data_IF_681791563162
#
_entry.id   IF_681791563162
#
_cell.length_a   1.000
_cell.length_b   1.000
_cell.length_c   1.000
_cell.angle_alpha   90.00
_cell.angle_beta   90.00
_cell.angle_gamma   90.00
#
_symmetry.space_group_name_H-M   'P 1'
#
loop_
_entity.id
_entity.type
_entity.pdbx_description
1 polymer ?
#
# COMPACT_ATOMS: atom_id res chain seq x y z
N UNK A 1 -52.27 27.62 12.54
CA UNK A 1 -52.32 26.26 13.35
C UNK A 1 -52.19 24.92 12.19
N UNK A 2 -51.27 24.22 12.87
CA UNK A 2 -51.57 22.90 12.43
C UNK A 2 -52.27 21.57 12.50
N UNK A 3 -52.93 21.27 11.69
CA UNK A 3 -54.10 20.25 11.68
C UNK A 3 -53.77 18.63 12.20
N UNK A 4 -54.44 18.82 13.58
CA UNK A 4 -54.40 17.25 14.85
C UNK A 4 -54.44 16.52 13.60
N UNK A 5 -53.64 15.34 13.55
CA UNK A 5 -54.40 13.84 13.23
C UNK A 5 -54.06 12.90 14.05
N UNK A 6 -55.23 12.36 14.83
CA UNK A 6 -54.96 11.26 15.83
C UNK A 6 -55.20 9.89 15.72
N UNK A 7 -55.22 9.44 14.14
CA UNK A 7 -55.53 8.61 13.44
C UNK A 7 -54.14 8.22 12.78
N UNK A 8 -53.76 6.90 12.36
CA UNK A 8 -53.32 6.51 10.72
C UNK A 8 -53.76 7.30 9.77
N UNK A 9 -52.97 7.30 8.39
CA UNK A 9 -53.67 7.67 6.70
C UNK A 9 -53.11 6.46 6.82
N UNK A 10 -53.93 6.00 5.36
CA UNK A 10 -53.92 4.46 4.56
C UNK A 10 -53.84 5.28 3.32
N UNK A 11 -52.91 5.14 2.31
CA UNK A 11 -52.91 6.06 1.08
C UNK A 11 -53.15 4.81 -0.02
N UNK A 12 -53.78 3.46 0.54
CA UNK A 12 -53.96 2.38 -0.46
C UNK A 12 -53.18 1.97 -1.44
N UNK A 13 -51.48 2.53 -1.49
CA UNK A 13 -50.93 2.47 -2.67
C UNK A 13 -51.04 3.63 -3.42
N UNK A 14 -51.38 4.42 -3.72
CA UNK A 14 -52.12 5.16 -5.07
C UNK A 14 -52.24 6.68 -4.09
N UNK A 15 -52.20 6.95 -2.48
CA UNK A 15 -52.10 8.32 -2.59
C UNK A 15 -50.35 9.18 -2.37
N UNK A 16 -50.08 9.94 -2.27
CA UNK A 16 -48.76 11.03 -2.34
C UNK A 16 -48.49 11.60 -1.41
N UNK A 17 -48.27 12.16 -0.75
CA UNK A 17 -47.58 13.32 -0.05
C UNK A 17 -46.58 14.55 -0.84
N UNK A 18 -46.87 15.39 -0.87
CA UNK A 18 -46.29 16.16 -1.94
C UNK A 18 -45.53 17.65 -1.08
N UNK A 19 -44.54 18.99 -1.08
CA UNK A 19 -44.28 19.54 -1.13
C UNK A 19 -43.57 19.78 0.42
N UNK A 20 -43.03 18.53 0.52
CA UNK A 20 -42.64 18.55 1.89
C UNK A 20 -41.13 19.09 2.02
N UNK A 21 -40.92 19.80 2.88
CA UNK A 21 -39.25 20.35 3.24
C UNK A 21 -38.16 19.56 3.47
N UNK A 22 -37.00 19.93 3.21
CA UNK A 22 -35.89 18.82 3.52
C UNK A 22 -36.39 18.88 5.48
N UNK A 23 -36.37 17.60 6.46
CA UNK A 23 -36.34 17.49 7.53
C UNK A 23 -35.50 18.08 8.66
N UNK A 24 -35.99 18.68 9.82
CA UNK A 24 -34.45 19.13 10.85
C UNK A 24 -34.72 18.82 11.79
N UNK A 25 -35.62 17.90 12.34
CA UNK A 25 -36.12 17.54 13.65
C UNK A 25 -35.79 15.83 13.08
N UNK A 26 -35.89 14.98 14.38
CA UNK A 26 -35.75 13.53 14.18
C UNK A 26 -36.86 12.97 14.09
N UNK A 27 -37.70 13.80 14.11
CA UNK A 27 -39.88 13.32 13.95
C UNK A 27 -39.92 13.52 12.55
N UNK A 28 -39.33 14.30 12.02
CA UNK A 28 -39.78 15.05 10.50
C UNK A 28 -39.97 14.21 9.97
N UNK A 29 -40.91 13.99 8.84
CA UNK A 29 -41.29 13.06 7.33
C UNK A 29 -40.07 13.17 6.58
N UNK A 30 -38.89 12.47 5.82
CA UNK A 30 -37.55 12.35 5.49
C UNK A 30 -38.29 12.31 4.16
N UNK A 31 -37.85 13.09 3.06
CA UNK A 31 -38.27 13.38 1.49
C UNK A 31 -37.34 11.94 0.80
N UNK A 32 -37.66 11.65 -0.25
CA UNK A 32 -36.69 10.49 -1.24
C UNK A 32 -35.69 11.72 -1.26
N UNK A 33 -35.48 12.45 -2.12
CA UNK A 33 -34.39 13.28 -2.16
C UNK A 33 -33.61 13.21 -0.95
N UNK A 34 -33.67 13.81 0.55
CA UNK A 34 -33.27 13.78 1.88
C UNK A 34 -32.76 12.41 1.97
N UNK A 35 -33.30 11.27 1.66
CA UNK A 35 -32.76 9.84 2.11
C UNK A 35 -31.88 9.04 0.99
N UNK A 36 -32.10 9.67 -0.37
CA UNK A 36 -31.05 9.24 -1.65
C UNK A 36 -29.83 9.98 -0.96
N UNK A 37 -29.73 11.04 -0.87
CA UNK A 37 -28.47 11.97 -0.51
C UNK A 37 -27.83 11.56 1.00
N UNK A 38 -28.69 11.12 1.69
CA UNK A 38 -28.07 11.14 3.16
C UNK A 38 -27.42 9.14 3.28
N UNK A 39 -28.25 8.64 2.26
CA UNK A 39 -27.80 7.07 2.09
C UNK A 39 -26.63 6.71 1.14
N UNK A 40 -25.46 7.16 1.28
CA UNK A 40 -24.31 7.48 0.40
C UNK A 40 -24.15 6.66 -0.65
N UNK A 41 -24.75 7.24 -1.90
CA UNK A 41 -24.86 6.39 -3.03
C UNK A 41 -23.36 7.18 -3.54
N UNK A 42 -22.82 6.48 -3.99
CA UNK A 42 -21.57 6.89 -4.85
C UNK A 42 -21.88 7.06 -5.98
N UNK A 43 -21.71 8.56 -6.52
CA UNK A 43 -22.15 8.48 -8.03
C UNK A 43 -20.78 8.65 -9.00
N UNK A 44 -20.74 7.39 -9.21
CA UNK A 44 -19.30 7.06 -10.58
C UNK A 44 -19.57 7.75 -11.86
N UNK A 45 -18.47 8.26 -11.98
CA UNK A 45 -18.42 8.90 -13.29
C UNK A 45 -17.34 8.28 -14.15
N UNK A 46 -17.34 8.56 -15.24
CA UNK A 46 -16.45 8.32 -16.22
C UNK A 46 -15.04 9.14 -16.18
N UNK A 47 -14.06 8.13 -16.53
CA UNK A 47 -12.98 8.43 -15.93
C UNK A 47 -12.31 9.67 -16.65
N UNK A 48 -11.27 10.60 -16.18
CA UNK A 48 -10.56 11.75 -16.34
C UNK A 48 -9.79 11.30 -16.95
N UNK A 49 -9.22 11.88 -17.97
CA UNK A 49 -7.48 11.77 -18.44
C UNK A 49 -7.11 12.00 -18.12
N UNK A 50 -6.73 13.40 -17.06
CA UNK A 50 -5.75 14.16 -16.31
C UNK A 50 -6.94 14.74 -15.04
N UNK A 51 -5.90 14.92 -14.20
CA UNK A 51 -6.72 15.92 -13.27
C UNK A 51 -5.30 17.07 -12.94
N UNK A 52 -6.11 18.16 -12.80
CA UNK A 52 -5.31 19.51 -12.41
C UNK A 52 -4.34 19.22 -10.95
N UNK A 53 -3.17 19.68 -11.07
CA UNK A 53 -2.31 20.10 -9.80
C UNK A 53 -2.23 21.25 -9.35
N UNK A 54 -3.11 22.43 -9.97
CA UNK A 54 -2.99 23.87 -9.16
C UNK A 54 -3.96 24.51 -10.85
N UNK A 55 -4.41 25.59 -10.83
CA UNK A 55 -4.87 26.51 -11.20
C UNK A 55 -5.08 26.53 -12.53
N UNK A 56 -6.24 26.10 -13.15
CA UNK A 56 -6.08 26.49 -14.31
C UNK A 56 -7.39 27.12 -15.60
N UNK A 57 -6.70 27.95 -16.36
CA UNK A 57 -7.33 28.98 -17.13
C UNK A 57 -8.62 28.20 -17.79
N UNK A 58 -9.59 28.08 -17.20
CA UNK A 58 -10.84 27.49 -18.04
C UNK A 58 -11.22 27.81 -19.51
N UNK A 59 -10.93 29.57 -18.99
CA UNK A 59 -11.50 29.84 -20.57
C UNK A 59 -10.54 29.21 -21.92
N UNK A 60 -9.16 29.87 -21.70
CA UNK A 60 -8.19 28.92 -22.09
C UNK A 60 -7.09 27.92 -21.83
N UNK A 61 -7.63 26.91 -21.51
CA UNK A 61 -6.65 25.66 -21.02
C UNK A 61 -5.29 25.40 -21.05
N UNK A 62 -4.99 26.24 -22.36
CA UNK A 62 -3.81 24.84 -23.31
C UNK A 62 -3.75 24.04 -23.66
N UNK A 63 -2.29 23.69 -24.55
CA UNK A 63 -2.10 22.72 -24.99
C UNK A 63 -2.09 21.62 -24.49
N UNK A 64 -1.68 21.55 -22.74
CA UNK A 64 -1.23 20.44 -22.14
C UNK A 64 -2.08 20.92 -20.97
N UNK A 65 -2.02 20.02 -20.52
CA UNK A 65 -2.62 19.89 -18.60
C UNK A 65 -1.43 18.88 -17.84
N UNK A 66 -1.00 18.97 -16.78
CA UNK A 66 -0.43 18.46 -16.09
C UNK A 66 0.98 17.22 -16.88
N UNK A 67 1.18 18.25 -17.90
CA UNK A 67 2.82 17.51 -18.80
C UNK A 67 1.53 16.43 -20.28
N UNK A 68 0.32 16.23 -20.13
CA UNK A 68 -0.50 15.58 -20.92
C UNK A 68 -1.08 16.26 -21.80
N UNK A 69 -0.61 16.02 -23.56
CA UNK A 69 -1.01 16.47 -24.41
C UNK A 69 -2.81 16.49 -24.82
N UNK A 70 -3.48 17.83 -24.70
CA UNK A 70 -4.96 18.03 -24.75
C UNK A 70 -5.45 17.12 -25.89
N UNK A 71 -6.60 16.60 -26.13
CA UNK A 71 -7.46 16.77 -27.72
C UNK A 71 -8.69 17.21 -27.39
N UNK A 72 -9.41 18.01 -28.06
CA UNK A 72 -11.34 17.94 -28.24
C UNK A 72 -11.64 16.78 -27.58
N UNK A 73 -12.76 16.51 -26.80
CA UNK A 73 -13.67 15.54 -26.12
C UNK A 73 -12.71 14.90 -24.82
N UNK A 74 -11.18 15.34 -24.96
CA UNK A 74 -10.87 14.72 -23.24
C UNK A 74 -10.96 15.50 -21.98
N UNK A 75 -11.63 14.40 -20.89
CA UNK A 75 -12.31 14.92 -19.97
C UNK A 75 -10.81 15.26 -19.02
N UNK A 76 -11.45 16.36 -18.22
CA UNK A 76 -10.18 16.47 -17.28
C UNK A 76 -10.84 16.86 -15.42
N UNK A 77 -10.50 15.94 -14.76
CA UNK A 77 -10.77 16.67 -13.18
C UNK A 77 -10.41 17.87 -12.63
N UNK A 78 -10.87 19.33 -12.80
CA UNK A 78 -10.16 20.26 -12.04
C UNK A 78 -10.40 20.27 -10.36
N UNK A 79 -9.40 20.23 -9.83
CA UNK A 79 -9.32 19.52 -8.54
C UNK A 79 -8.41 20.94 -7.68
N UNK A 80 -7.90 21.61 -8.33
CA UNK A 80 -6.86 22.36 -7.35
C UNK A 80 -7.08 23.80 -7.54
N UNK A 81 -8.51 24.38 -8.10
CA UNK A 81 -8.81 25.37 -8.18
C UNK A 81 -8.56 26.29 -6.56
N UNK A 82 -7.67 27.74 -6.83
CA UNK A 82 -7.98 28.54 -5.71
C UNK A 82 -9.38 29.31 -5.67
N UNK A 83 -9.92 29.27 -6.49
CA UNK A 83 -11.47 29.47 -6.58
C UNK A 83 -12.41 28.26 -6.78
N UNK A 84 -12.92 27.56 -5.67
CA UNK A 84 -12.98 26.51 -5.25
C UNK A 84 -14.34 25.72 -6.33
N UNK A 85 -15.25 27.07 -5.95
CA UNK A 85 -16.51 27.09 -7.12
C UNK A 85 -16.06 26.42 -8.66
N UNK A 86 -14.76 26.77 -9.12
CA UNK A 86 -14.22 26.55 -10.62
C UNK A 86 -14.41 24.54 -10.68
N UNK A 87 -13.91 24.24 -9.09
CA UNK A 87 -13.50 22.79 -9.34
C UNK A 87 -14.90 22.00 -10.08
N UNK A 88 -14.62 20.95 -10.48
CA UNK A 88 -15.54 20.04 -11.22
C UNK A 88 -14.57 19.37 -12.52
N UNK A 89 -15.77 18.50 -12.98
CA UNK A 89 -15.20 17.71 -14.23
C UNK A 89 -15.71 18.35 -15.71
N UNK A 90 -14.90 18.78 -16.48
CA UNK A 90 -14.49 19.25 -17.83
C UNK A 90 -14.25 18.26 -18.51
N UNK A 91 -14.81 18.55 -20.14
CA UNK A 91 -14.93 18.53 -20.81
C UNK A 91 -13.56 19.43 -21.65
N UNK A 92 -12.54 19.41 -22.49
CA UNK A 92 -11.38 20.03 -23.08
C UNK A 92 -11.86 20.25 -24.61
N UNK A 93 -11.65 21.43 -25.13
CA UNK A 93 -12.79 21.71 -26.04
C UNK A 93 -12.08 22.47 -27.06
N UNK A 94 -10.17 22.74 -26.92
CA UNK A 94 -9.22 23.67 -27.64
C UNK A 94 -8.65 24.34 -26.39
N UNK A 95 -7.10 24.35 -27.03
CA UNK A 95 -6.02 24.85 -26.16
C UNK A 95 -6.21 26.67 -26.03
N UNK A 96 -7.36 27.39 -26.69
CA UNK A 96 -7.57 28.55 -26.68
C UNK A 96 -9.39 28.75 -26.52
N UNK A 97 -10.11 27.50 -26.31
CA UNK A 97 -11.14 27.53 -26.18
C UNK A 97 -11.84 27.36 -25.02
N UNK A 98 -13.08 28.02 -24.25
CA UNK A 98 -13.05 27.56 -22.74
C UNK A 98 -13.34 25.96 -22.96
N UNK A 99 -13.39 25.04 -21.95
CA UNK A 99 -13.61 23.89 -21.35
C UNK A 99 -14.65 24.16 -20.40
N UNK A 100 -16.16 23.19 -21.42
CA UNK A 100 -16.95 22.68 -20.92
C UNK A 100 -17.37 22.34 -19.50
N UNK A 101 -17.84 22.17 -18.59
CA UNK A 101 -18.77 20.95 -17.46
C UNK A 101 -19.13 19.77 -18.50
N UNK A 102 -18.60 18.57 -17.80
CA UNK A 102 -19.40 17.75 -18.82
C UNK A 102 -20.80 17.40 -18.12
N UNK A 103 -21.13 16.95 -19.14
CA UNK A 103 -22.80 16.80 -19.30
C UNK A 103 -23.47 15.88 -18.00
N UNK A 104 -23.03 14.96 -17.12
CA UNK A 104 -22.86 14.17 -16.65
C UNK A 104 -22.57 14.85 -14.97
N UNK A 105 -22.07 16.09 -15.06
CA UNK A 105 -21.25 16.77 -13.55
C UNK A 105 -21.56 18.55 -13.54
N UNK A 106 -22.75 18.77 -14.51
CA UNK A 106 -22.97 20.36 -14.53
C UNK A 106 -24.13 20.55 -13.84
N UNK A 107 -24.77 19.75 -13.09
CA UNK A 107 -26.21 20.05 -11.74
C UNK A 107 -24.73 19.64 -10.30
N UNK A 108 -25.51 20.70 -9.75
CA UNK A 108 -25.07 19.91 -8.45
C UNK A 108 -25.30 18.68 -7.68
N UNK A 109 -26.68 18.43 -7.94
CA UNK A 109 -27.02 17.66 -7.81
C UNK A 109 -26.12 15.75 -8.42
N UNK A 110 -25.51 15.92 -9.46
CA UNK A 110 -24.85 15.31 -10.41
C UNK A 110 -23.21 15.11 -9.98
N UNK A 111 -22.69 16.10 -9.09
CA UNK A 111 -21.50 16.17 -9.00
C UNK A 111 -21.49 15.84 -7.03
N UNK A 112 -22.19 16.23 -6.52
CA UNK A 112 -22.58 15.75 -5.40
C UNK A 112 -22.06 14.10 -5.04
N UNK A 113 -21.37 13.59 -4.70
CA UNK A 113 -20.50 12.44 -3.83
C UNK A 113 -20.16 11.73 -5.27
N UNK A 114 -19.41 12.61 -6.05
CA UNK A 114 -19.38 12.36 -7.52
C UNK A 114 -17.64 11.21 -7.52
N UNK A 115 -17.64 10.21 -8.11
CA UNK A 115 -16.29 9.32 -8.23
C UNK A 115 -16.03 9.50 -9.38
N UNK A 116 -14.56 9.68 -9.47
CA UNK A 116 -14.35 9.65 -10.68
C UNK A 116 -12.66 9.34 -10.82
N UNK A 117 -12.14 8.53 -11.92
CA UNK A 117 -10.73 7.68 -11.63
C UNK A 117 -10.12 8.56 -12.57
N UNK A 118 -8.46 8.78 -12.51
CA UNK A 118 -7.75 9.56 -13.30
C UNK A 118 -7.11 8.34 -14.09
N UNK A 119 -6.80 8.70 -15.58
CA UNK A 119 -5.64 7.42 -16.29
C UNK A 119 -4.24 8.27 -16.51
N UNK A 120 -3.93 9.52 -16.36
CA UNK A 120 -2.79 9.99 -16.95
C UNK A 120 -2.27 11.10 -15.85
N UNK A 121 -1.06 11.16 -15.74
CA UNK A 121 -0.39 12.40 -15.50
C UNK A 121 0.42 11.80 -13.81
N UNK A 122 0.34 13.03 -13.15
CA UNK A 122 0.61 12.65 -11.89
C UNK A 122 -0.91 11.78 -10.61
N UNK A 123 -1.40 12.27 -11.02
CA UNK A 123 -2.40 11.30 -10.54
C UNK A 123 -3.44 10.14 -11.06
N UNK A 124 -2.28 9.21 -12.16
CA UNK A 124 -2.84 8.30 -12.60
C UNK A 124 -3.18 6.96 -11.65
N UNK A 125 -4.34 6.73 -11.68
CA UNK A 125 -4.69 5.55 -11.08
C UNK A 125 -5.54 6.34 -9.50
N UNK A 126 -5.26 7.12 -9.57
CA UNK A 126 -6.17 7.53 -8.51
C UNK A 126 -7.40 7.93 -8.64
N UNK A 127 -8.17 7.57 -7.44
CA UNK A 127 -9.18 7.93 -7.57
C UNK A 127 -10.15 8.97 -6.57
N UNK A 128 -10.56 9.89 -7.18
CA UNK A 128 -11.43 11.04 -6.25
C UNK A 128 -12.69 10.82 -6.17
N UNK A 129 -13.64 11.51 -4.62
CA UNK A 129 -14.53 11.49 -4.28
C UNK A 129 -14.31 13.13 -3.75
N UNK A 130 -15.69 13.73 -4.46
CA UNK A 130 -16.31 15.10 -4.15
C UNK A 130 -16.93 15.33 -3.07
N UNK A 131 -16.76 15.90 -1.91
CA UNK A 131 -17.04 15.72 -0.64
C UNK A 131 -17.77 17.53 -0.15
N UNK A 132 -18.18 18.00 -1.23
CA UNK A 132 -18.70 19.49 -0.16
C UNK A 132 -20.20 18.94 -0.60
N UNK A 133 -20.92 19.04 0.47
CA UNK A 133 -22.36 18.77 0.59
C UNK A 133 -23.62 19.84 0.22
N UNK A 134 -24.47 19.76 -0.21
CA UNK A 134 -25.23 20.49 -0.59
C UNK A 134 -24.96 21.98 -1.29
N UNK A 135 -24.06 22.37 -2.13
CA UNK A 135 -23.16 23.22 -2.61
C UNK A 135 -24.18 23.81 -3.50
N UNK A 136 -23.75 24.76 -4.03
CA UNK A 136 -24.53 26.02 -5.44
C UNK A 136 -23.57 25.66 -6.52
N UNK A 137 -23.71 24.80 -7.24
CA UNK A 137 -22.96 25.05 -8.70
C UNK A 137 -22.24 26.39 -8.90
N UNK A 138 -21.04 26.61 -9.35
CA UNK A 138 -20.43 28.20 -9.69
C UNK A 138 -20.13 28.53 -8.50
N UNK A 139 -20.78 28.80 -7.64
CA UNK A 139 -20.52 29.86 -6.59
C UNK A 139 -20.10 29.06 -5.38
N UNK A 140 -20.78 27.71 -5.01
CA UNK A 140 -20.45 27.11 -3.62
C UNK A 140 -18.99 26.29 -3.98
N UNK A 141 -17.85 26.31 -3.11
CA UNK A 141 -16.97 25.47 -3.29
C UNK A 141 -17.11 24.51 -3.29
N UNK A 142 -16.17 23.37 -4.42
CA UNK A 142 -16.74 22.00 -4.57
C UNK A 142 -15.20 21.51 -4.32
N UNK A 143 -14.82 20.63 -3.19
CA UNK A 143 -13.96 20.27 -3.31
C UNK A 143 -13.72 18.50 -3.19
N UNK A 144 -12.44 17.88 -4.00
CA UNK A 144 -12.37 16.27 -3.98
C UNK A 144 -11.27 15.89 -3.07
N UNK A 145 -11.91 14.86 -2.68
CA UNK A 145 -10.95 14.29 -1.84
C UNK A 145 -10.25 13.28 -2.55
N UNK A 146 -8.85 12.66 -1.79
CA UNK A 146 -8.86 10.76 -2.49
C UNK A 146 -9.52 10.03 -1.58
N UNK A 147 -10.33 9.63 -2.64
CA UNK A 147 -11.40 8.32 -2.29
C UNK A 147 -10.69 7.01 -2.45
N UNK A 148 -9.67 6.37 -2.96
CA UNK A 148 -8.66 5.48 -3.31
C UNK A 148 -7.33 5.85 -4.05
N UNK A 149 -6.43 5.56 -3.40
CA UNK A 149 -4.91 5.22 -3.94
C UNK A 149 -4.67 3.73 -4.12
N UNK A 150 -4.26 3.38 -5.33
CA UNK A 150 -3.54 2.22 -5.17
C UNK A 150 -2.10 2.74 -3.73
N UNK A 151 -2.25 1.93 -3.13
CA UNK A 151 -0.56 2.44 -2.35
C UNK A 151 0.34 2.59 -2.97
N UNK A 152 0.95 3.95 -3.39
CA UNK A 152 2.67 4.21 -3.31
C UNK A 152 3.39 3.25 -3.09
N UNK A 153 4.74 2.91 -3.94
CA UNK A 153 5.67 3.13 -3.30
C UNK A 153 6.52 3.36 -1.58
N UNK A 154 6.37 2.32 -0.99
CA UNK A 154 6.81 2.66 0.34
C UNK A 154 8.34 3.31 0.27
N UNK A 155 9.09 3.80 1.77
CA UNK A 155 10.12 4.55 1.58
C UNK A 155 10.39 4.31 3.18
N UNK A 156 11.38 4.71 3.68
CA UNK A 156 11.63 4.93 4.95
C UNK A 156 10.96 6.27 5.81
N UNK A 157 10.03 7.17 5.25
CA UNK A 157 9.47 7.90 5.59
C UNK A 157 8.30 7.92 5.46
N UNK A 158 7.78 7.07 4.08
CA UNK A 158 6.27 6.88 4.32
C UNK A 158 5.75 5.60 3.65
N UNK A 159 5.01 4.79 4.77
CA UNK A 159 4.17 3.71 4.19
C UNK A 159 3.65 3.96 2.80
N UNK A 160 3.70 2.86 2.41
CA UNK A 160 3.51 2.14 0.83
C UNK A 160 3.22 0.19 0.97
N UNK A 161 3.70 0.20 -0.53
CA UNK A 161 3.73 -0.99 -0.83
C UNK A 161 5.10 -1.53 -1.98
N UNK A 162 5.86 -2.78 -0.93
CA UNK A 162 7.18 -2.76 -1.78
C UNK A 162 7.15 -4.34 -2.25
N UNK A 163 8.27 -4.81 -3.33
CA UNK A 163 8.12 -6.08 -4.02
C UNK A 163 9.05 -7.07 -2.82
N UNK A 164 8.53 -7.95 -2.56
CA UNK A 164 10.12 -9.26 -1.95
C UNK A 164 11.31 -9.21 -3.02
N UNK A 165 12.07 -8.77 -2.58
CA UNK A 165 13.31 -9.16 -3.25
C UNK A 165 13.44 -10.83 -3.66
N UNK A 166 14.65 -11.01 -4.58
CA UNK A 166 15.18 -12.40 -5.14
C UNK A 166 16.08 -12.38 -4.41
N UNK A 167 16.57 -13.62 -3.98
CA UNK A 167 17.60 -14.45 -3.47
C UNK A 167 18.76 -13.35 -4.19
N UNK A 168 19.23 -13.45 -4.93
CA UNK A 168 20.27 -12.37 -5.90
C UNK A 168 20.55 -11.29 -4.90
N UNK A 169 19.07 -10.17 -4.88
CA UNK A 169 19.14 -9.46 -4.78
C UNK A 169 19.75 -9.18 -3.06
N UNK A 170 19.02 -10.23 -2.02
CA UNK A 170 19.18 -10.24 -1.27
C UNK A 170 20.70 -10.54 -1.05
N UNK A 171 21.79 -11.20 -1.88
CA UNK A 171 22.47 -11.64 -1.33
C UNK A 171 24.02 -10.65 -1.93
N UNK A 172 23.28 -9.72 -3.07
CA UNK A 172 24.14 -8.04 -3.64
C UNK A 172 23.75 -7.63 -2.15
N UNK A 173 23.02 -6.88 -1.29
CA UNK A 173 22.84 -6.33 -0.18
C UNK A 173 22.74 -5.03 -0.32
N UNK A 174 22.33 -4.56 -1.65
CA UNK A 174 22.33 -3.22 -2.09
C UNK A 174 20.52 -2.26 -2.26
N UNK A 175 19.83 -3.47 -1.94
CA UNK A 175 18.39 -3.26 -2.16
C UNK A 175 17.62 -2.42 -0.88
N UNK A 176 17.24 -0.99 -0.93
CA UNK A 176 16.52 -0.85 0.10
C UNK A 176 14.85 -0.40 -0.63
N UNK A 177 14.36 -1.17 -1.39
CA UNK A 177 13.53 -0.78 -2.37
C UNK A 177 11.99 -2.12 -2.31
N UNK A 178 12.34 -3.15 -1.30
CA UNK A 178 11.88 -4.97 -1.09
C UNK A 178 12.21 -4.97 0.16
N UNK A 179 11.36 -6.25 0.44
CA UNK A 179 11.46 -6.81 1.53
C UNK A 179 12.22 -8.17 1.53
N UNK A 180 12.86 -8.55 2.36
CA UNK A 180 13.43 -9.64 2.73
C UNK A 180 12.43 -10.74 3.53
N UNK A 181 12.12 -12.35 2.99
CA UNK A 181 11.41 -13.06 3.51
C UNK A 181 11.95 -14.29 4.29
N UNK A 182 11.84 -14.65 5.39
CA UNK A 182 12.60 -14.82 6.41
C UNK A 182 13.52 -16.60 5.36
N UNK A 183 13.15 -17.26 4.86
CA UNK A 183 14.00 -17.79 3.92
C UNK A 183 14.73 -17.22 2.94
N UNK A 184 14.39 -16.32 2.11
CA UNK A 184 15.54 -15.48 1.92
C UNK A 184 16.88 -14.86 2.70
N UNK A 185 16.85 -14.35 3.97
CA UNK A 185 17.20 -14.46 4.99
C UNK A 185 18.21 -15.41 5.50
N UNK A 186 17.77 -16.76 5.53
CA UNK A 186 18.55 -18.04 6.30
C UNK A 186 19.32 -18.53 4.80
N UNK A 187 19.00 -18.02 3.82
CA UNK A 187 20.01 -18.81 2.97
C UNK A 187 20.99 -17.35 2.42
N UNK A 188 20.55 -16.27 2.88
CA UNK A 188 21.85 -14.91 2.59
C UNK A 188 23.24 -15.34 2.98
N UNK A 189 24.35 -14.82 2.13
CA UNK A 189 25.75 -15.20 2.88
C UNK A 189 26.29 -14.25 4.10
N UNK A 190 24.84 -13.22 4.78
CA UNK A 190 25.21 -12.68 5.79
C UNK A 190 24.46 -13.38 6.81
N UNK A 191 23.96 -14.39 7.00
CA UNK A 191 23.38 -15.18 7.63
C UNK A 191 24.61 -16.34 8.58
N UNK A 192 24.64 -15.87 9.61
CA UNK A 192 25.21 -16.67 10.92
C UNK A 192 25.00 -18.21 10.63
N UNK A 193 25.84 -18.60 9.70
CA UNK A 193 26.35 -20.59 9.64
C UNK A 193 26.60 -21.55 10.81
N UNK A 194 25.53 -22.06 11.50
CA UNK A 194 25.92 -22.72 12.69
C UNK A 194 26.10 -24.11 12.83
N UNK A 195 26.65 -25.12 12.60
CA UNK A 195 27.18 -27.29 12.94
C UNK A 195 27.19 -26.71 14.40
N UNK A 196 26.99 -27.98 15.09
CA UNK A 196 27.30 -28.67 16.26
C UNK A 196 26.83 -29.88 16.21
N UNK A 197 28.10 -31.02 16.52
CA UNK A 197 27.87 -32.17 16.50
C UNK A 197 28.75 -32.65 17.85
N UNK A 198 27.98 -34.32 18.64
CA UNK A 198 28.97 -34.70 19.75
C UNK A 198 29.56 -35.47 18.81
N UNK A 199 30.75 -35.46 19.65
CA UNK A 199 31.80 -36.78 19.00
C UNK A 199 32.66 -37.70 20.01
N UNK A 200 32.95 -38.24 20.01
CA UNK A 200 34.27 -39.28 20.76
C UNK A 200 32.82 -40.61 20.45
N UNK A 201 33.78 -41.53 20.72
CA UNK A 201 33.53 -43.06 20.10
C UNK A 201 34.54 -44.22 21.08
N UNK A 202 35.37 -43.58 21.67
CA UNK A 202 36.68 -44.25 22.53
C UNK A 202 37.89 -45.13 22.11
N UNK A 203 37.86 -44.69 20.86
CA UNK A 203 38.95 -45.37 19.66
C UNK A 203 39.78 -44.70 18.46
N UNK A 204 39.03 -43.28 18.41
CA UNK A 204 39.66 -42.70 16.69
C UNK A 204 40.05 -41.32 18.07
N UNK A 205 40.78 -40.87 17.13
CA UNK A 205 41.42 -39.50 17.65
C UNK A 205 41.53 -38.47 16.73
N UNK A 206 40.80 -38.55 15.77
CA UNK A 206 40.69 -37.87 14.71
C UNK A 206 39.42 -38.08 13.89
N UNK A 207 38.38 -36.57 13.87
CA UNK A 207 37.22 -36.83 13.53
C UNK A 207 36.58 -35.93 12.58
N UNK A 208 36.39 -35.93 11.42
CA UNK A 208 36.04 -35.26 10.26
C UNK A 208 34.20 -34.61 10.67
N UNK A 209 33.89 -33.50 10.34
CA UNK A 209 33.05 -32.32 10.52
C UNK A 209 32.77 -31.74 9.39
N UNK A 210 31.80 -31.99 8.40
CA UNK A 210 31.14 -31.68 7.47
C UNK A 210 30.34 -30.34 7.89
N UNK A 211 30.72 -28.83 7.39
CA UNK A 211 29.63 -28.01 8.00
C UNK A 211 28.95 -27.36 6.62
N UNK A 212 29.46 -27.45 5.85
CA UNK A 212 28.79 -27.31 4.56
C UNK A 212 28.78 -25.55 4.21
N UNK A 213 30.00 -24.81 4.94
CA UNK A 213 29.64 -23.00 4.38
C UNK A 213 30.15 -22.25 3.96
N UNK A 214 30.55 -23.18 2.89
CA UNK A 214 31.43 -22.79 1.45
C UNK A 214 32.67 -21.96 1.83
N UNK A 215 33.10 -21.93 3.09
CA UNK A 215 34.15 -21.26 3.59
C UNK A 215 35.19 -21.77 4.21
N UNK A 216 36.41 -21.39 4.43
CA UNK A 216 37.48 -21.85 5.30
C UNK A 216 37.19 -21.44 6.70
N UNK A 217 37.47 -19.61 6.94
CA UNK A 217 37.34 -18.78 7.80
C UNK A 217 35.87 -19.15 9.11
N UNK A 218 35.93 -20.07 9.57
CA UNK A 218 35.53 -20.91 10.88
C UNK A 218 35.92 -20.54 11.86
N UNK A 219 35.23 -20.19 12.94
CA UNK A 219 35.84 -20.67 14.07
C UNK A 219 35.06 -21.75 14.87
N UNK A 220 36.12 -22.85 15.27
CA UNK A 220 35.79 -24.11 15.68
C UNK A 220 36.25 -23.65 17.48
N UNK A 221 34.98 -24.47 18.25
CA UNK A 221 35.20 -24.58 19.54
C UNK A 221 34.79 -25.88 19.63
N UNK A 222 35.69 -26.63 20.75
CA UNK A 222 35.37 -28.42 21.09
C UNK A 222 34.96 -27.43 22.88
N UNK A 223 33.65 -28.21 23.80
CA UNK A 223 33.19 -28.32 24.55
C UNK A 223 33.17 -29.66 25.10
N UNK A 224 33.17 -29.74 26.54
CA UNK A 224 32.97 -30.66 27.04
C UNK A 224 31.08 -31.12 26.80
N UNK A 225 30.36 -32.40 26.62
CA UNK A 225 29.43 -32.62 26.45
C UNK A 225 28.33 -33.19 27.65
N UNK A 226 29.12 -33.05 28.41
CA UNK A 226 28.27 -32.72 30.02
C UNK A 226 29.14 -32.04 31.53
N UNK A 227 28.93 -32.25 32.31
CA UNK A 227 29.44 -31.06 33.37
C UNK A 227 29.39 -29.95 33.29
N UNK A 228 30.26 -29.12 33.36
CA UNK A 228 30.33 -27.84 33.35
C UNK A 228 30.39 -26.90 31.64
N UNK A 229 30.65 -27.61 30.92
CA UNK A 229 30.65 -27.69 29.89
C UNK A 229 31.79 -26.73 29.41
N UNK A 230 33.21 -26.70 30.01
CA UNK A 230 34.14 -25.98 29.86
C UNK A 230 35.08 -26.18 28.47
N UNK A 231 35.84 -25.31 27.63
CA UNK A 231 36.12 -25.67 26.57
C UNK A 231 37.57 -26.14 26.46
N UNK A 232 37.24 -27.28 25.44
CA UNK A 232 38.79 -28.02 25.61
C UNK A 232 39.37 -28.14 23.84
N UNK A 233 40.77 -27.31 24.55
CA UNK A 233 42.02 -27.39 23.06
C UNK A 233 42.27 -28.75 23.07
N UNK A 234 41.65 -28.52 21.35
CA UNK A 234 42.59 -29.29 20.57
C UNK A 234 42.65 -28.87 19.06
N UNK A 235 43.62 -29.79 18.70
CA UNK A 235 44.00 -29.38 16.78
C UNK A 235 43.04 -28.92 15.94
N UNK A 236 42.88 -28.39 15.15
CA UNK A 236 41.81 -28.04 14.27
C UNK A 236 42.40 -27.79 13.03
N UNK A 237 42.06 -28.91 12.40
CA UNK A 237 42.60 -28.71 10.93
C UNK A 237 41.42 -28.28 9.79
N UNK A 238 41.13 -27.42 8.81
CA UNK A 238 40.67 -26.74 7.94
C UNK A 238 40.67 -27.24 6.85
N UNK A 239 40.11 -28.87 7.00
CA UNK A 239 41.02 -29.79 5.57
C UNK A 239 40.33 -28.97 4.29
N UNK A 240 38.90 -28.54 4.29
CA UNK A 240 38.19 -27.70 3.12
C UNK A 240 37.37 -26.48 3.31
N UNK A 241 36.19 -26.12 2.38
CA UNK A 241 35.89 -24.84 2.35
C UNK A 241 34.64 -25.48 3.09
N UNK A 242 34.17 -26.72 3.28
CA UNK A 242 33.01 -27.31 4.00
C UNK A 242 33.52 -28.44 5.10
N UNK A 243 34.36 -28.45 5.18
CA UNK A 243 34.79 -29.62 6.55
C UNK A 243 35.80 -29.23 7.44
N UNK A 244 35.94 -29.58 8.58
CA UNK A 244 37.15 -29.31 9.50
C UNK A 244 37.47 -30.54 10.03
N UNK A 245 38.56 -31.17 10.48
CA UNK A 245 38.82 -32.03 11.36
C UNK A 245 39.13 -32.12 12.52
N UNK A 246 38.91 -32.17 13.88
CA UNK A 246 39.22 -32.07 15.36
C UNK A 246 40.35 -33.51 15.64
N UNK A 247 41.34 -33.08 16.00
CA UNK A 247 42.42 -34.17 16.69
C UNK A 247 42.90 -33.98 18.23
N UNK A 248 42.53 -35.76 18.72
CA UNK A 248 42.05 -35.36 20.09
C UNK A 248 43.87 -36.09 20.32
N UNK A 249 44.40 -35.79 21.61
CA UNK A 249 46.03 -36.63 21.66
C UNK A 249 45.48 -37.72 22.63
N UNK A 250 44.13 -38.09 23.03
CA UNK A 250 43.87 -39.22 23.54
C UNK A 250 42.57 -39.68 22.89
N UNK A 251 41.62 -41.20 22.88
CA UNK A 251 40.42 -41.17 22.09
C UNK A 251 39.11 -40.38 23.08
N UNK A 252 38.38 -39.55 22.85
CA UNK A 252 37.76 -39.63 23.83
C UNK A 252 36.74 -40.51 24.00
N UNK A 253 36.26 -40.61 24.99
CA UNK A 253 35.08 -41.76 25.36
C UNK A 253 33.49 -41.39 24.63
N UNK A 254 32.78 -42.21 24.16
CA UNK A 254 31.75 -42.14 23.56
C UNK A 254 30.90 -40.88 23.84
N UNK A 255 30.62 -39.73 22.98
CA UNK A 255 30.25 -38.35 22.73
C UNK A 255 30.45 -37.60 24.18
N UNK A 256 31.23 -37.61 24.76
CA UNK A 256 32.41 -37.31 25.77
C UNK A 256 32.28 -35.58 24.87
N UNK A 257 32.71 -34.95 23.92
CA UNK A 257 32.59 -33.82 23.63
C UNK A 257 31.87 -33.40 22.89
N UNK A 258 31.36 -32.18 22.28
CA UNK A 258 30.31 -31.61 21.15
C UNK A 258 31.62 -30.47 20.34
N UNK A 259 31.48 -30.66 19.55
CA UNK A 259 31.87 -29.70 18.54
C UNK A 259 31.08 -28.35 17.69
N UNK A 260 31.50 -27.01 18.21
CA UNK A 260 30.70 -25.97 18.17
C UNK A 260 31.13 -24.98 16.98
N UNK A 261 31.03 -25.09 15.50
CA UNK A 261 31.40 -24.21 14.08
C UNK A 261 30.89 -23.13 13.61
N UNK A 262 31.40 -22.26 13.73
CA UNK A 262 30.58 -20.80 13.65
C UNK A 262 31.23 -20.56 12.09
N UNK A 263 30.25 -19.93 10.77
CA UNK A 263 30.95 -19.72 9.63
C UNK A 263 30.51 -17.66 10.03
#
# INVERSE_FOLDING_TARGET
>A
MATKISTSFDFQSAGTVTGLTNPSASTDAATKAYVDSAVEGLAWKDSARVATQGNLTLASPGATIDGITMVSGDRVLVRAQSAGAENGIYIWNGAAVPATRSLDANTANELEQAVVTVEEGTSAGVTYRQTAVNFTLDSGAVSWSVFGTAAGNASETSAGIAEIATQAETDAGTDDLRFVTPLKLATSPFAVKKYAANFGDGSSTSFNFTHNFGTRDVLVEVILNSGNYDTVLCDVQRTSINQVTVVTSVAPASNAYRVLIRG
#
